data_IF_489366326041
#
_entry.id   IF_489366326041
#
_cell.length_a   1.000
_cell.length_b   1.000
_cell.length_c   1.000
_cell.angle_alpha   90.00
_cell.angle_beta   90.00
_cell.angle_gamma   90.00
#
_symmetry.space_group_name_H-M   'P 1'
#
loop_
_entity.id
_entity.type
_entity.pdbx_description
1 polymer ?
#
# COMPACT_ATOMS: atom_id res chain seq x y z
N UNK A 1 -2.75 -66.05 -39.33
CA UNK A 1 -2.21 -65.02 -39.74
C UNK A 1 -3.31 -64.05 -39.40
N UNK A 2 -3.84 -63.50 -38.56
CA UNK A 2 -4.39 -61.92 -38.24
C UNK A 2 -4.49 -61.41 -39.65
N UNK A 3 -5.96 -60.75 -39.64
CA UNK A 3 -6.53 -60.30 -38.62
C UNK A 3 -6.81 -58.48 -39.04
N UNK A 4 -7.68 -58.30 -40.42
CA UNK A 4 -8.64 -56.96 -40.45
C UNK A 4 -10.03 -56.78 -39.50
N UNK A 5 -9.87 -55.96 -38.55
CA UNK A 5 -11.27 -55.31 -38.86
C UNK A 5 -11.41 -54.35 -37.56
N UNK A 6 -11.35 -52.79 -37.50
CA UNK A 6 -12.20 -52.01 -36.94
C UNK A 6 -12.88 -52.08 -35.36
N UNK A 7 -12.16 -50.79 -34.73
CA UNK A 7 -12.63 -50.91 -33.61
C UNK A 7 -13.82 -49.44 -33.74
N UNK A 8 -14.84 -49.51 -33.19
CA UNK A 8 -15.89 -48.40 -33.01
C UNK A 8 -15.91 -48.09 -31.68
N UNK A 9 -15.25 -46.22 -31.55
CA UNK A 9 -15.64 -45.74 -30.21
C UNK A 9 -17.15 -46.21 -29.35
N UNK A 10 -16.97 -46.55 -28.30
CA UNK A 10 -17.80 -45.31 -27.00
C UNK A 10 -17.05 -46.40 -25.82
N UNK A 11 -17.43 -45.41 -24.57
CA UNK A 11 -17.93 -45.37 -23.28
C UNK A 11 -16.35 -45.24 -22.06
N UNK A 12 -16.41 -44.33 -21.09
CA UNK A 12 -15.69 -44.34 -20.15
C UNK A 12 -15.49 -42.81 -19.62
N UNK A 13 -16.79 -42.56 -18.71
CA UNK A 13 -16.98 -41.59 -17.74
C UNK A 13 -15.47 -41.37 -16.88
N UNK A 14 -14.93 -40.16 -16.60
CA UNK A 14 -13.88 -39.76 -15.74
C UNK A 14 -14.42 -38.58 -14.95
N UNK A 15 -14.42 -38.69 -13.77
CA UNK A 15 -15.07 -38.02 -12.69
C UNK A 15 -13.57 -37.29 -11.85
N UNK A 16 -13.83 -36.11 -11.53
CA UNK A 16 -13.19 -35.45 -10.70
C UNK A 16 -11.83 -35.17 -10.67
N UNK A 17 -10.76 -34.14 -11.31
CA UNK A 17 -9.93 -33.42 -10.24
C UNK A 17 -9.92 -31.96 -10.13
N UNK A 18 -11.00 -31.70 -9.22
CA UNK A 18 -10.85 -30.67 -8.44
C UNK A 18 -10.40 -30.64 -6.92
N UNK A 19 -10.11 -30.56 -5.78
CA UNK A 19 -8.98 -30.42 -4.35
C UNK A 19 -7.49 -31.75 -4.60
N UNK A 20 -6.51 -31.08 -5.12
CA UNK A 20 -5.53 -30.89 -4.29
C UNK A 20 -4.68 -30.19 -3.94
N UNK A 21 -4.75 -28.78 -3.13
CA UNK A 21 -4.10 -28.49 -2.98
C UNK A 21 -4.25 -27.56 -1.54
N UNK A 22 -4.62 -28.77 -0.71
CA UNK A 22 -4.81 -28.62 1.14
C UNK A 22 -3.67 -29.73 1.22
N UNK A 23 -3.12 -29.27 2.88
CA UNK A 23 -2.16 -30.14 3.21
C UNK A 23 -0.78 -30.08 2.91
N UNK A 24 -0.04 -29.15 2.97
CA UNK A 24 1.55 -29.25 3.80
C UNK A 24 1.87 -27.45 4.21
N UNK A 25 2.41 -27.79 5.39
CA UNK A 25 2.14 -26.50 6.06
C UNK A 25 1.18 -26.50 6.97
N UNK A 26 1.47 -26.66 8.70
CA UNK A 26 1.14 -26.85 9.59
C UNK A 26 0.67 -28.40 10.03
N UNK A 27 1.70 -28.82 10.83
CA UNK A 27 2.27 -29.71 11.93
C UNK A 27 1.18 -30.28 13.23
N UNK A 28 0.68 -31.07 12.98
CA UNK A 28 -0.03 -31.34 14.47
C UNK A 28 1.20 -31.14 15.50
N UNK A 29 0.68 -30.51 17.09
CA UNK A 29 1.17 -31.11 18.46
C UNK A 29 0.08 -31.03 19.05
N UNK A 30 0.05 -32.31 20.19
CA UNK A 30 -1.13 -32.98 21.21
C UNK A 30 -0.56 -31.96 21.94
N UNK A 31 -1.98 -31.64 22.86
CA UNK A 31 -2.23 -30.92 23.87
C UNK A 31 -1.56 -31.46 25.45
N UNK A 32 -0.90 -30.87 26.13
CA UNK A 32 -0.39 -30.90 27.56
C UNK A 32 -0.56 -30.43 28.61
N UNK A 33 -1.56 -30.24 29.36
CA UNK A 33 -1.95 -29.65 30.36
C UNK A 33 -1.10 -29.36 31.48
N UNK A 34 -0.40 -27.82 32.43
CA UNK A 34 -0.34 -28.02 33.56
C UNK A 34 -1.11 -26.77 33.80
N UNK A 35 -1.34 -26.65 35.00
CA UNK A 35 -1.77 -24.95 35.78
C UNK A 35 -0.98 -24.45 36.55
N UNK A 36 -0.69 -23.50 36.47
CA UNK A 36 -0.11 -22.75 37.74
C UNK A 36 -0.65 -21.27 37.68
N UNK A 37 -1.07 -21.42 38.62
CA UNK A 37 -1.66 -20.10 39.30
C UNK A 37 -1.18 -19.60 40.97
N UNK A 38 -1.47 -18.01 40.89
CA UNK A 38 -1.17 -17.03 41.92
C UNK A 38 -0.76 -15.69 41.36
N UNK A 39 -1.25 -15.14 41.53
CA UNK A 39 -2.26 -14.19 42.63
C UNK A 39 -1.83 -12.10 42.79
N UNK A 40 -3.22 -12.11 43.46
CA UNK A 40 -3.86 -10.95 43.26
C UNK A 40 -2.84 -9.86 43.61
N UNK A 41 -3.26 -8.18 43.02
CA UNK A 41 -3.77 -7.09 43.75
C UNK A 41 -4.21 -5.91 42.84
N UNK A 42 -5.30 -5.33 42.60
CA UNK A 42 -5.68 -4.75 43.27
C UNK A 42 -5.05 -3.09 43.35
N UNK A 43 -5.77 -2.10 42.38
CA UNK A 43 -6.19 -0.77 42.66
C UNK A 43 -7.16 -0.54 41.46
N UNK A 44 -8.26 0.94 41.95
CA UNK A 44 -8.91 1.34 40.99
C UNK A 44 -9.70 2.50 42.01
N UNK A 45 -10.14 4.06 41.54
CA UNK A 45 -10.07 4.08 40.09
C UNK A 45 -10.21 5.85 39.68
N UNK A 46 -9.42 5.96 38.46
CA UNK A 46 -10.48 6.90 37.48
C UNK A 46 -10.73 8.13 37.96
N UNK A 47 -10.77 10.09 37.16
CA UNK A 47 -10.00 9.92 35.92
C UNK A 47 -9.08 10.84 35.61
N UNK A 48 -9.09 11.49 34.60
CA UNK A 48 -9.08 13.32 34.44
C UNK A 48 -8.64 12.54 32.43
N UNK A 49 -9.18 13.75 31.57
CA UNK A 49 -8.70 13.33 30.55
C UNK A 49 -8.45 14.88 29.93
N UNK A 50 -7.13 14.71 29.11
CA UNK A 50 -6.66 15.76 29.11
C UNK A 50 -5.68 14.96 27.44
N UNK A 51 -6.33 16.09 26.61
CA UNK A 51 -5.16 15.46 25.46
C UNK A 51 -4.13 15.66 25.00
N UNK A 52 -3.16 14.61 24.15
CA UNK A 52 -2.28 14.36 24.25
C UNK A 52 -1.15 15.65 23.81
N UNK A 53 0.12 15.79 23.78
CA UNK A 53 0.66 17.17 23.68
C UNK A 53 0.42 17.12 21.72
N UNK A 54 0.69 15.87 21.21
CA UNK A 54 0.54 15.50 19.76
C UNK A 54 -0.79 16.43 18.82
N UNK A 55 -1.86 16.18 19.68
CA UNK A 55 -2.62 16.80 18.81
C UNK A 55 -2.78 18.40 19.32
N UNK A 56 -1.94 19.13 19.97
CA UNK A 56 -1.29 20.41 19.75
C UNK A 56 -0.92 20.83 18.77
N UNK A 57 0.25 20.16 18.14
CA UNK A 57 1.11 20.71 17.50
C UNK A 57 0.85 20.31 16.02
N UNK A 58 0.28 19.28 15.85
CA UNK A 58 -0.64 18.98 14.57
C UNK A 58 -1.71 20.17 14.46
N UNK A 59 -2.36 20.56 15.42
CA UNK A 59 -3.54 21.67 15.30
C UNK A 59 -3.06 23.24 15.20
N UNK A 60 -1.82 23.42 15.86
CA UNK A 60 -1.23 24.55 15.74
C UNK A 60 -0.08 25.10 14.23
N UNK A 61 0.10 24.25 13.27
CA UNK A 61 0.41 24.00 11.94
C UNK A 61 -0.84 24.47 11.45
N UNK A 62 -1.95 23.59 11.46
CA UNK A 62 -3.48 23.59 10.67
C UNK A 62 -3.95 25.47 10.40
N UNK A 63 -3.63 26.24 11.56
CA UNK A 63 -4.12 27.56 11.47
C UNK A 63 -3.41 28.47 10.52
N UNK A 64 -1.89 28.48 10.82
CA UNK A 64 -1.59 29.28 9.95
C UNK A 64 -1.60 29.08 8.48
N UNK A 65 -1.25 27.77 8.23
CA UNK A 65 -1.65 27.42 6.52
C UNK A 65 -2.80 27.96 6.16
N UNK A 66 -4.16 27.32 6.36
CA UNK A 66 -5.33 27.52 5.71
C UNK A 66 -5.62 29.21 4.95
N UNK A 67 -4.94 30.36 6.07
CA UNK A 67 -5.59 31.54 5.58
C UNK A 67 -4.60 31.80 4.57
N UNK A 68 -3.24 30.84 4.24
CA UNK A 68 -2.44 31.15 2.78
C UNK A 68 -3.04 30.82 1.74
N UNK A 69 -3.72 29.86 1.86
CA UNK A 69 -4.02 28.79 0.91
C UNK A 69 -4.91 29.12 -0.40
N UNK A 70 -5.93 30.35 -0.10
CA UNK A 70 -6.41 30.75 -1.29
C UNK A 70 -5.86 31.79 -1.77
N UNK A 71 -4.72 31.82 -1.87
CA UNK A 71 -3.53 32.93 -2.64
C UNK A 71 -2.27 32.16 -3.02
N UNK A 72 -2.21 31.27 -3.94
CA UNK A 72 -0.94 31.08 -4.85
C UNK A 72 -1.06 29.68 -5.11
N UNK A 73 -1.58 28.88 -5.65
CA UNK A 73 -1.77 28.02 -6.77
C UNK A 73 -2.59 28.21 -8.10
N UNK A 74 -1.60 28.09 -9.03
CA UNK A 74 -2.20 28.41 -10.35
C UNK A 74 -2.34 27.05 -10.93
N UNK A 75 -3.61 27.28 -11.43
CA UNK A 75 -4.32 25.66 -12.48
C UNK A 75 -3.27 25.41 -13.04
N UNK A 76 -2.76 23.98 -13.19
CA UNK A 76 -1.97 23.26 -13.84
C UNK A 76 -2.05 23.47 -15.31
N UNK A 77 -3.48 23.59 -15.21
CA UNK A 77 -3.35 23.91 -16.96
C UNK A 77 -3.08 25.74 -17.73
N UNK A 78 -2.67 26.48 -16.54
CA UNK A 78 -1.74 27.54 -17.05
C UNK A 78 -0.28 27.19 -16.72
N UNK A 79 -0.03 26.38 -16.90
CA UNK A 79 2.07 25.66 -16.99
C UNK A 79 2.00 25.67 -18.29
N UNK A 80 3.49 25.78 -18.48
CA UNK A 80 4.13 25.87 -19.73
C UNK A 80 4.67 23.91 -19.94
N UNK A 81 4.37 23.58 -20.73
CA UNK A 81 4.91 21.97 -20.42
C UNK A 81 5.94 21.31 -19.60
N UNK A 82 7.03 22.49 -20.02
CA UNK A 82 8.23 21.93 -19.43
C UNK A 82 8.00 22.44 -17.44
N UNK A 83 7.52 23.34 -17.07
CA UNK A 83 6.53 23.53 -15.85
C UNK A 83 6.19 22.41 -15.47
N UNK A 84 4.78 22.18 -16.44
CA UNK A 84 3.87 20.39 -15.93
C UNK A 84 5.03 19.75 -15.72
N UNK A 85 6.00 19.17 -16.21
CA UNK A 85 7.05 18.16 -15.88
C UNK A 85 7.72 18.10 -15.23
N UNK A 86 8.51 19.29 -14.75
CA UNK A 86 8.90 19.23 -13.81
C UNK A 86 8.18 19.28 -12.51
N UNK A 87 6.90 19.90 -12.22
CA UNK A 87 6.24 19.68 -11.10
C UNK A 87 5.97 17.77 -11.33
N UNK A 88 5.85 16.69 -12.37
CA UNK A 88 5.24 15.68 -12.37
C UNK A 88 7.08 14.81 -12.54
N UNK A 89 8.16 15.36 -12.00
CA UNK A 89 9.53 15.21 -11.86
C UNK A 89 10.38 15.06 -10.20
N UNK A 90 9.67 14.28 -9.35
CA UNK A 90 10.35 14.54 -7.96
C UNK A 90 11.63 14.46 -7.76
N UNK A 91 11.89 14.08 -8.76
CA UNK A 91 13.79 13.66 -8.66
C UNK A 91 14.47 15.20 -9.10
N UNK A 92 13.95 15.86 -9.71
CA UNK A 92 14.32 17.67 -9.89
C UNK A 92 14.20 18.24 -8.33
N UNK A 93 13.81 17.63 -7.44
CA UNK A 93 13.00 18.48 -6.05
C UNK A 93 13.77 18.05 -4.96
N UNK A 94 14.45 16.92 -5.13
CA UNK A 94 15.52 16.73 -4.45
C UNK A 94 16.66 17.04 -3.85
N UNK A 95 16.87 18.15 -2.56
CA UNK A 95 18.17 18.70 -2.06
C UNK A 95 19.12 17.87 -1.98
N UNK A 96 19.14 16.69 -1.90
CA UNK A 96 19.94 15.87 -1.74
C UNK A 96 21.32 15.49 -2.62
N UNK A 97 20.62 15.25 -3.56
CA UNK A 97 21.23 14.51 -4.58
C UNK A 97 20.77 15.02 -5.88
N UNK A 98 21.23 15.28 -7.29
CA UNK A 98 21.06 15.90 -8.67
C UNK A 98 20.12 14.32 -8.97
N UNK A 99 18.96 14.66 -10.08
CA UNK A 99 17.98 14.22 -10.65
C UNK A 99 18.23 12.32 -10.67
N UNK A 100 19.27 12.48 -11.21
CA UNK A 100 20.02 10.55 -11.71
C UNK A 100 20.03 10.03 -10.38
N UNK A 101 21.39 10.91 -9.48
CA UNK A 101 21.90 10.12 -8.48
C UNK A 101 21.24 10.07 -8.06
N UNK A 102 20.14 10.90 -7.23
CA UNK A 102 18.79 10.62 -6.72
C UNK A 102 17.85 8.94 -6.29
N UNK A 103 18.09 8.50 -7.98
CA UNK A 103 17.48 7.53 -8.44
C UNK A 103 17.81 6.47 -8.20
N UNK A 104 19.18 6.54 -8.51
CA UNK A 104 20.08 5.42 -8.57
C UNK A 104 20.04 5.02 -6.89
N UNK A 105 20.63 6.20 -6.27
CA UNK A 105 20.73 5.86 -4.76
C UNK A 105 19.74 5.11 -4.17
N UNK A 106 18.22 5.96 -4.42
CA UNK A 106 16.89 5.08 -4.05
C UNK A 106 17.01 3.72 -4.54
N UNK A 107 17.19 3.29 -5.51
CA UNK A 107 17.17 2.17 -6.00
C UNK A 107 18.16 0.87 -5.14
N UNK A 108 19.49 1.57 -4.95
CA UNK A 108 20.07 1.16 -4.24
C UNK A 108 19.60 0.39 -2.52
N UNK A 109 18.89 1.44 -2.31
CA UNK A 109 18.78 1.85 -0.51
C UNK A 109 17.10 0.55 -0.86
N UNK A 110 16.67 0.67 -1.45
CA UNK A 110 15.61 -0.06 -1.55
C UNK A 110 15.99 -1.14 -2.06
N UNK A 111 16.70 -2.05 -2.84
CA UNK A 111 17.72 -3.37 -2.81
C UNK A 111 18.20 -4.01 -1.77
N UNK A 112 19.08 -3.09 -1.37
CA UNK A 112 19.59 -2.93 -0.31
C UNK A 112 19.01 -3.27 0.84
N UNK A 113 17.73 -2.71 1.68
CA UNK A 113 17.03 -3.44 2.46
C UNK A 113 15.89 -4.09 2.15
N UNK A 114 15.29 -4.48 1.08
CA UNK A 114 15.36 -5.90 0.64
C UNK A 114 15.73 -7.17 0.91
N UNK A 115 17.15 -7.36 0.36
CA UNK A 115 17.89 -8.27 0.47
C UNK A 115 18.21 -8.60 2.41
N UNK A 116 18.15 -7.40 2.92
CA UNK A 116 18.40 -7.64 4.70
C UNK A 116 17.05 -8.08 5.04
N UNK A 117 15.81 -7.31 4.39
CA UNK A 117 14.82 -8.32 4.91
C UNK A 117 14.32 -9.39 4.79
N UNK A 118 14.84 -10.40 3.44
CA UNK A 118 15.35 -11.71 2.90
C UNK A 118 15.63 -12.39 4.21
N UNK A 119 16.97 -11.88 3.85
CA UNK A 119 17.95 -12.35 5.25
C UNK A 119 17.38 -12.84 6.62
N UNK A 120 16.44 -11.48 7.27
CA UNK A 120 16.58 -11.42 8.63
C UNK A 120 14.76 -11.78 8.66
N UNK A 121 13.95 -12.22 8.18
CA UNK A 121 12.27 -12.48 8.12
C UNK A 121 12.17 -14.12 7.19
N UNK A 122 11.07 -14.29 8.36
CA UNK A 122 10.60 -15.76 7.20
C UNK A 122 10.15 -15.33 6.27
N UNK A 123 10.22 -15.90 4.65
CA UNK A 123 9.47 -15.21 3.49
C UNK A 123 9.58 -15.99 2.79
N UNK A 124 8.26 -16.16 2.35
CA UNK A 124 7.64 -16.38 1.07
C UNK A 124 7.44 -15.67 -0.64
N UNK A 125 8.43 -16.11 -1.41
CA UNK A 125 8.76 -15.06 -2.84
C UNK A 125 8.18 -16.08 -3.70
N UNK A 126 7.59 -14.64 -4.45
CA UNK A 126 6.38 -15.55 -6.02
C UNK A 126 5.68 -15.72 -5.53
N UNK A 127 4.94 -15.83 -4.13
CA UNK A 127 3.03 -16.02 -4.32
C UNK A 127 2.06 -15.38 -5.14
N UNK A 128 1.72 -16.52 -6.12
CA UNK A 128 1.07 -15.89 -7.38
C UNK A 128 -0.81 -15.81 -6.90
N UNK A 129 -0.84 -14.70 -7.39
CA UNK A 129 -2.30 -14.02 -6.93
C UNK A 129 -3.25 -14.22 -8.07
N UNK A 130 -2.54 -13.83 -8.88
CA UNK A 130 -3.59 -14.12 -9.92
C UNK A 130 -2.85 -14.44 -11.47
N UNK A 131 -2.87 -14.70 -12.39
CA UNK A 131 -2.38 -15.42 -13.40
C UNK A 131 -1.19 -14.78 -14.65
N UNK A 132 -1.42 -13.72 -14.55
CA UNK A 132 -0.09 -12.65 -14.77
C UNK A 132 1.31 -12.64 -14.61
N UNK A 133 1.94 -12.57 -14.98
CA UNK A 133 3.42 -12.13 -14.88
C UNK A 133 3.52 -11.65 -13.52
N UNK A 134 2.65 -10.26 -13.48
CA UNK A 134 3.45 -9.18 -12.49
C UNK A 134 2.46 -9.27 -11.07
N UNK A 135 1.63 -11.02 -11.36
CA UNK A 135 0.36 -10.63 -10.03
C UNK A 135 0.93 -11.86 -8.59
N UNK A 136 1.67 -11.30 -8.26
CA UNK A 136 2.48 -12.09 -7.53
C UNK A 136 2.84 -11.28 -5.88
N UNK A 137 3.61 -11.57 -4.85
CA UNK A 137 3.37 -11.35 -4.04
C UNK A 137 4.78 -11.70 -3.53
N UNK A 138 5.55 -11.29 -2.56
CA UNK A 138 6.58 -11.73 -1.69
C UNK A 138 6.19 -11.26 -0.25
N UNK A 139 6.13 -12.27 0.63
CA UNK A 139 4.85 -12.52 1.92
C UNK A 139 6.48 -12.81 2.93
N UNK A 140 6.32 -11.50 4.32
CA UNK A 140 7.43 -11.52 5.00
C UNK A 140 6.25 -11.21 6.34
N UNK A 141 6.91 -12.73 6.82
CA UNK A 141 6.08 -13.14 8.06
C UNK A 141 6.65 -13.68 9.08
N UNK A 142 6.26 -12.99 10.47
CA UNK A 142 6.94 -13.21 11.75
C UNK A 142 6.93 -14.24 12.46
N UNK A 143 8.46 -13.95 12.74
CA UNK A 143 9.20 -15.34 13.03
C UNK A 143 8.54 -16.53 14.19
N UNK A 144 8.03 -15.92 15.11
CA UNK A 144 7.16 -16.58 15.96
C UNK A 144 5.79 -16.55 15.39
N UNK A 145 4.94 -17.70 15.52
CA UNK A 145 3.85 -18.11 15.56
C UNK A 145 2.84 -17.12 16.04
N UNK A 146 1.83 -16.66 15.25
CA UNK A 146 1.32 -15.93 15.99
C UNK A 146 -0.30 -16.18 15.53
N UNK A 147 -1.41 -16.30 16.39
CA UNK A 147 -2.48 -16.89 15.78
C UNK A 147 -3.46 -15.78 15.09
N UNK A 148 -3.60 -14.35 15.48
CA UNK A 148 -3.49 -13.65 14.66
C UNK A 148 -2.91 -12.29 14.31
N UNK A 149 -2.76 -11.81 13.30
CA UNK A 149 -1.84 -10.71 13.01
C UNK A 149 -2.15 -9.75 11.78
N UNK A 150 -1.70 -8.21 11.94
CA UNK A 150 -1.87 -7.57 11.33
C UNK A 150 -1.48 -7.86 9.86
N UNK A 151 -1.68 -7.55 8.41
CA UNK A 151 -1.46 -7.49 7.33
C UNK A 151 -1.07 -6.21 6.59
N UNK A 152 0.05 -6.24 6.17
CA UNK A 152 0.07 -4.77 5.99
C UNK A 152 0.18 -5.32 3.97
N UNK A 153 -0.40 -4.75 3.50
CA UNK A 153 0.41 -4.62 1.87
C UNK A 153 1.21 -3.09 1.34
N UNK A 154 1.94 -3.57 0.56
CA UNK A 154 3.23 -2.27 0.14
C UNK A 154 2.62 -2.53 -1.49
N UNK A 155 2.41 -1.65 -1.98
CA UNK A 155 2.31 -1.06 -3.01
C UNK A 155 3.45 0.11 -3.76
N UNK A 156 4.48 -0.22 -4.44
CA UNK A 156 5.42 0.46 -5.05
C UNK A 156 5.28 1.39 -5.86
N UNK A 157 5.72 2.45 -5.89
CA UNK A 157 5.32 3.82 -6.93
C UNK A 157 6.39 3.41 -8.09
N UNK A 158 6.76 4.30 -8.66
CA UNK A 158 7.87 4.40 -10.23
C UNK A 158 6.79 4.75 -11.45
N UNK A 159 6.06 5.53 -11.00
CA UNK A 159 4.90 5.98 -12.04
C UNK A 159 3.95 5.09 -12.99
N UNK A 160 3.83 3.73 -12.29
CA UNK A 160 3.32 2.87 -12.93
C UNK A 160 4.05 1.80 -13.96
N UNK A 161 5.34 2.42 -14.20
CA UNK A 161 6.40 2.21 -15.40
C UNK A 161 7.65 1.26 -15.36
N UNK A 162 8.41 1.43 -13.68
CA UNK A 162 8.71 1.13 -13.16
C UNK A 162 9.05 0.38 -11.63
N UNK A 163 10.34 0.24 -11.16
CA UNK A 163 10.11 -0.60 -9.74
C UNK A 163 9.59 -2.35 -9.69
N UNK A 164 9.13 -2.86 -9.32
CA UNK A 164 9.10 -4.19 -8.99
C UNK A 164 8.79 -4.52 -7.17
N UNK A 165 7.97 -5.75 -6.87
CA UNK A 165 7.68 -6.26 -5.68
C UNK A 165 9.35 -7.16 -4.71
N UNK A 166 10.64 -6.90 -5.85
CA UNK A 166 11.27 -7.73 -5.74
C UNK A 166 12.19 -6.98 -5.02
N UNK A 167 12.34 -5.38 -5.42
CA UNK A 167 12.63 -4.45 -4.30
C UNK A 167 12.43 -3.65 -3.79
N UNK A 168 10.94 -4.49 -3.34
CA UNK A 168 10.11 -3.59 -2.23
C UNK A 168 9.55 -4.35 -0.80
N UNK A 169 10.46 -4.94 -0.24
CA UNK A 169 10.30 -5.63 1.04
C UNK A 169 11.35 -4.62 2.34
N UNK A 170 12.03 -3.56 1.51
CA UNK A 170 12.69 -2.97 2.44
C UNK A 170 12.33 -2.20 4.48
N UNK A 171 11.08 -1.93 3.99
CA UNK A 171 10.39 -1.81 4.73
C UNK A 171 9.65 -2.60 6.01
N UNK A 172 9.91 -4.44 5.88
CA UNK A 172 9.52 -5.61 6.30
C UNK A 172 9.91 -5.86 7.44
N UNK A 173 11.13 -5.28 7.79
CA UNK A 173 11.94 -5.99 9.21
C UNK A 173 11.10 -5.10 10.68
N UNK A 174 10.88 -3.57 10.37
CA UNK A 174 10.08 -3.09 12.00
C UNK A 174 8.92 -3.90 11.57
N UNK A 175 8.42 -4.27 10.47
CA UNK A 175 7.16 -4.60 10.46
C UNK A 175 6.96 -5.73 11.54
N UNK A 176 7.62 -6.84 10.71
CA UNK A 176 7.75 -8.33 11.40
C UNK A 176 8.07 -8.42 12.76
N UNK A 177 9.01 -7.74 13.33
CA UNK A 177 9.68 -7.78 14.26
C UNK A 177 8.52 -7.42 15.55
N UNK A 178 7.27 -6.68 15.15
CA UNK A 178 6.26 -6.39 15.57
C UNK A 178 4.79 -7.41 15.64
N UNK A 179 5.19 -8.32 15.16
CA UNK A 179 3.88 -9.25 14.62
C UNK A 179 2.92 -8.85 13.39
N UNK A 180 3.39 -8.40 13.11
CA UNK A 180 2.94 -7.92 11.93
C UNK A 180 3.52 -8.42 10.74
N UNK A 181 2.44 -9.25 10.13
CA UNK A 181 2.74 -9.94 8.45
C UNK A 181 3.22 -8.41 7.06
N UNK A 182 3.88 -8.68 6.65
CA UNK A 182 4.29 -7.69 5.28
C UNK A 182 4.18 -8.05 4.24
N UNK A 183 3.54 -7.69 3.09
CA UNK A 183 3.54 -8.45 1.38
C UNK A 183 4.03 -6.89 0.48
N UNK A 184 4.82 -7.51 -0.19
CA UNK A 184 5.01 -6.36 -1.10
C UNK A 184 4.20 -7.12 -2.66
N UNK A 185 3.68 -6.08 -2.90
CA UNK A 185 2.81 -6.53 -4.22
C UNK A 185 3.53 -6.30 -5.65
N UNK A 186 3.43 -7.09 -5.95
CA UNK A 186 3.52 -7.22 -7.58
C UNK A 186 2.83 -6.69 -8.56
N UNK A 187 2.75 -6.18 -9.51
CA UNK A 187 1.38 -5.71 -10.78
C UNK A 187 2.35 -5.59 -11.70
N UNK A 188 1.54 -5.32 -12.81
CA UNK A 188 2.06 -5.55 -14.41
C UNK A 188 2.67 -3.88 -14.38
N UNK A 189 3.63 -3.21 -15.35
CA UNK A 189 3.92 -2.04 -15.22
C UNK A 189 3.71 -1.84 -16.97
N UNK A 190 3.88 -0.27 -17.00
CA UNK A 190 3.73 -0.17 -18.66
C UNK A 190 4.96 -0.03 -19.07
N UNK A 191 5.20 -0.58 -20.49
CA UNK A 191 4.00 -0.47 -21.21
C UNK A 191 3.21 -1.76 -21.42
N UNK A 192 3.50 -2.67 -20.78
CA UNK A 192 3.10 -4.11 -20.58
C UNK A 192 1.81 -4.16 -20.37
N UNK A 193 1.25 -3.29 -18.80
CA UNK A 193 0.33 -3.32 -18.49
C UNK A 193 -0.29 -2.16 -18.83
N UNK A 194 -1.66 -1.93 -18.87
CA UNK A 194 -3.03 -0.62 -18.79
C UNK A 194 -3.38 -0.67 -17.04
N UNK A 195 -2.98 0.79 -17.05
CA UNK A 195 -3.19 1.42 -15.49
C UNK A 195 -4.71 1.19 -15.20
N UNK A 196 -5.68 0.70 -16.01
CA UNK A 196 -6.92 0.15 -15.19
C UNK A 196 -6.64 -1.46 -14.76
N UNK A 197 -5.87 -2.25 -15.99
CA UNK A 197 -5.61 -3.75 -15.33
C UNK A 197 -4.32 -3.32 -13.99
N UNK A 198 -3.56 -2.61 -14.02
CA UNK A 198 -2.94 -2.37 -12.63
C UNK A 198 -3.57 -2.49 -11.37
N UNK A 199 -4.95 -1.33 -11.75
CA UNK A 199 -5.99 -1.09 -10.26
C UNK A 199 -6.79 -2.74 -10.01
N UNK A 200 -7.12 -3.15 -11.18
CA UNK A 200 -7.82 -4.37 -11.37
C UNK A 200 -6.81 -5.33 -10.16
N UNK A 201 -6.01 -5.50 -10.33
CA UNK A 201 -4.96 -6.34 -9.93
C UNK A 201 -4.26 -6.18 -8.64
N UNK A 202 -4.23 -4.68 -7.81
CA UNK A 202 -3.72 -4.27 -7.07
C UNK A 202 -5.37 -4.87 -6.02
N UNK A 203 -6.17 -4.38 -6.45
CA UNK A 203 -7.72 -5.36 -6.14
C UNK A 203 -7.69 -6.97 -5.95
N UNK A 204 -7.20 -7.85 -6.99
CA UNK A 204 -7.26 -9.03 -6.70
C UNK A 204 -6.00 -9.38 -5.65
N UNK A 205 -4.81 -8.72 -5.79
CA UNK A 205 -3.82 -8.79 -4.22
C UNK A 205 -4.73 -8.82 -3.22
N UNK A 206 -5.82 -7.97 -2.47
CA UNK A 206 -6.44 -7.59 -1.20
C UNK A 206 -7.51 -9.02 -1.22
N UNK A 207 -8.18 -9.71 -2.12
CA UNK A 207 -8.45 -10.21 -2.02
C UNK A 207 -8.24 -12.01 -2.14
N UNK A 208 -6.86 -11.98 -2.78
CA UNK A 208 -6.27 -13.20 -2.81
C UNK A 208 -6.10 -13.12 -1.11
N UNK A 209 -5.32 -12.29 -0.51
CA UNK A 209 -4.85 -12.84 0.55
C UNK A 209 -5.01 -13.01 1.80
N UNK A 210 -6.53 -12.38 1.98
CA UNK A 210 -7.98 -12.34 2.95
C UNK A 210 -8.28 -13.59 2.38
N UNK A 211 -8.29 -14.46 1.88
CA UNK A 211 -8.81 -15.42 1.51
C UNK A 211 -7.57 -16.70 1.29
N UNK A 212 -6.58 -16.45 1.25
CA UNK A 212 -5.32 -17.69 1.64
C UNK A 212 -5.07 -17.83 2.78
N UNK A 213 -5.23 -16.23 3.25
CA UNK A 213 -4.19 -16.61 5.12
C UNK A 213 -5.09 -16.32 6.14
N UNK A 214 -5.53 -17.04 6.69
CA UNK A 214 -6.50 -17.06 7.99
C UNK A 214 -5.64 -16.61 8.98
N UNK A 215 -6.55 -15.42 9.96
CA UNK A 215 -5.67 -15.05 11.32
C UNK A 215 -5.65 -13.77 10.51
N UNK A 216 -5.84 -13.13 9.66
CA UNK A 216 -5.76 -11.74 9.64
C UNK A 216 -6.71 -11.05 10.09
N UNK A 217 -6.29 -10.36 11.36
CA UNK A 217 -6.97 -9.46 12.53
C UNK A 217 -6.96 -7.66 11.65
N UNK A 218 -6.01 -7.47 10.60
CA UNK A 218 -7.09 -6.39 10.01
C UNK A 218 -5.78 -6.07 9.07
N UNK A 219 -6.71 -5.61 7.82
CA UNK A 219 -5.56 -5.50 6.55
C UNK A 219 -4.88 -4.15 6.44
N UNK A 220 -4.13 -3.74 5.96
CA UNK A 220 -3.32 -2.47 6.36
C UNK A 220 -2.92 -2.07 4.59
N UNK A 221 -2.75 -1.02 4.27
CA UNK A 221 -2.33 -0.47 2.59
C UNK A 221 -1.25 0.55 3.41
N UNK A 222 -0.30 0.29 2.68
CA UNK A 222 1.19 0.94 2.41
C UNK A 222 1.21 1.18 0.96
N UNK A 223 1.26 2.81 0.29
CA UNK A 223 1.49 3.08 -0.79
C UNK A 223 2.47 4.03 -1.03
N UNK A 224 3.62 3.94 -2.05
CA UNK A 224 3.89 5.16 -2.42
C UNK A 224 4.22 5.92 -3.81
N UNK A 225 3.81 7.15 -3.91
CA UNK A 225 3.97 7.81 -5.16
C UNK A 225 2.55 7.06 -6.16
N UNK A 226 3.26 6.30 -7.43
CA UNK A 226 1.58 5.38 -7.99
C UNK A 226 0.98 4.25 -7.40
N UNK A 227 1.89 3.92 -5.89
CA UNK A 227 1.80 3.04 -5.20
C UNK A 227 0.63 3.71 -4.13
N UNK A 228 1.04 5.08 -4.15
CA UNK A 228 -0.17 5.44 -2.93
C UNK A 228 -1.51 5.64 -3.95
N UNK A 229 -1.48 6.27 -5.20
CA UNK A 229 -2.46 6.32 -5.80
C UNK A 229 -3.47 5.12 -6.09
N UNK A 230 -2.52 3.74 -6.31
CA UNK A 230 -3.34 2.50 -6.48
C UNK A 230 -4.01 2.10 -4.70
N UNK A 231 -3.26 2.71 -4.10
CA UNK A 231 -3.99 1.93 -2.81
C UNK A 231 -5.32 2.97 -2.57
N UNK A 232 -5.61 4.03 -3.01
CA UNK A 232 -6.22 4.87 -2.85
C UNK A 232 -7.49 4.18 -3.55
N UNK A 233 -7.05 4.00 -4.74
CA UNK A 233 -8.16 3.06 -5.73
C UNK A 233 -9.11 2.05 -4.93
N UNK A 234 -7.86 1.01 -4.05
CA UNK A 234 -8.15 -0.27 -3.41
C UNK A 234 -9.12 0.58 -2.59
N UNK A 235 -8.96 1.47 -1.54
CA UNK A 235 -10.30 2.25 -0.86
C UNK A 235 -11.40 1.92 -1.18
N UNK A 236 -11.71 2.56 -2.47
CA UNK A 236 -12.70 2.82 -3.15
C UNK A 236 -13.20 1.83 -4.04
N UNK A 237 -13.29 0.41 -3.41
CA UNK A 237 -13.64 -0.65 -4.06
C UNK A 237 -14.49 -0.96 -3.32
N UNK A 238 -15.55 -1.98 -4.35
CA UNK A 238 -16.62 -2.17 -4.25
C UNK A 238 -16.31 -3.63 -3.91
N UNK A 239 -15.69 -4.19 -2.76
CA UNK A 239 -15.51 -5.09 -2.42
C UNK A 239 -16.62 -6.57 -2.68
N UNK A 240 -17.98 -6.36 -2.52
CA UNK A 240 -18.92 -7.77 -3.80
C UNK A 240 -18.66 -7.90 -4.60
N UNK A 241 -17.83 -7.15 -5.08
CA UNK A 241 -17.53 -7.54 -6.88
C UNK A 241 -16.52 -8.48 -6.78
N UNK A 242 -15.75 -8.33 -5.81
CA UNK A 242 -14.63 -9.44 -5.38
C UNK A 242 -14.71 -10.66 -4.05
N UNK A 243 -16.58 -10.65 -4.00
CA UNK A 243 -16.21 -11.83 -3.34
C UNK A 243 -15.99 -12.01 -1.70
N UNK A 244 -15.10 -10.73 -1.35
CA UNK A 244 -14.74 -10.61 -0.05
C UNK A 244 -15.39 -9.44 0.86
N UNK A 245 -14.85 -9.39 2.14
CA UNK A 245 -14.51 -8.08 2.79
C UNK A 245 -13.34 -8.40 3.80
N UNK A 246 -12.16 -7.61 3.13
CA UNK A 246 -10.74 -7.30 3.41
C UNK A 246 -10.84 -6.96 4.67
N UNK A 247 -11.62 -6.01 5.83
CA UNK A 247 -11.50 -5.68 7.15
C UNK A 247 -10.46 -4.45 6.97
N UNK A 248 -10.26 -3.72 5.94
CA UNK A 248 -9.49 -2.68 5.84
C UNK A 248 -9.33 -1.55 6.93
N UNK A 249 -8.60 -1.73 7.77
CA UNK A 249 -8.19 -1.21 9.10
C UNK A 249 -7.65 0.53 8.90
N UNK A 250 -6.35 0.38 7.93
CA UNK A 250 -5.60 1.62 7.85
C UNK A 250 -5.24 1.88 6.26
N UNK A 251 -4.80 2.71 6.06
CA UNK A 251 -3.82 3.66 4.86
C UNK A 251 -3.17 3.90 5.40
N UNK A 252 -1.77 3.90 4.55
CA UNK A 252 -0.85 4.87 4.81
C UNK A 252 -0.43 5.43 3.17
N UNK A 253 -0.81 6.69 2.23
CA UNK A 253 -0.83 6.75 1.35
C UNK A 253 0.80 8.33 1.21
N UNK A 254 1.97 7.53 1.11
CA UNK A 254 3.13 8.77 0.88
C UNK A 254 3.79 9.20 -0.58
N UNK A 255 3.32 10.64 -0.24
CA UNK A 255 3.73 10.82 -2.12
C UNK A 255 3.04 10.84 -2.98
N UNK A 256 1.72 10.64 -2.72
CA UNK A 256 1.39 10.26 -4.28
C UNK A 256 0.32 11.16 -4.84
N UNK A 257 0.12 10.77 -5.93
CA UNK A 257 -1.05 11.25 -6.95
C UNK A 257 -2.12 10.99 -6.75
N UNK A 258 -3.33 11.76 -6.63
CA UNK A 258 -4.61 11.84 -7.00
C UNK A 258 -6.12 12.33 -7.92
N UNK A 259 -5.49 13.27 -9.25
CA UNK A 259 -5.91 13.32 -10.09
C UNK A 259 -4.83 13.29 -11.18
N UNK A 260 -5.00 12.34 -12.21
CA UNK A 260 -4.55 11.87 -13.55
C UNK A 260 -4.32 12.72 -14.31
N UNK A 261 -5.30 13.53 -14.55
CA UNK A 261 -5.34 14.81 -15.80
C UNK A 261 -4.54 14.94 -15.97
N UNK A 262 -3.51 16.02 -14.80
CA UNK A 262 -2.45 16.82 -15.36
C UNK A 262 -1.05 15.28 -16.18
N UNK A 263 -1.62 14.01 -15.81
CA UNK A 263 -0.30 13.25 -16.04
C UNK A 263 -0.44 12.79 -17.42
N UNK A 264 -1.68 12.66 -17.74
CA UNK A 264 -1.78 12.70 -19.41
C UNK A 264 -1.12 13.80 -20.59
N UNK A 265 -0.67 15.42 -20.11
CA UNK A 265 -0.11 16.04 -20.72
C UNK A 265 1.53 16.04 -20.23
N UNK A 266 2.25 15.14 -19.81
CA UNK A 266 3.33 14.82 -19.38
C UNK A 266 4.04 14.02 -19.86
N UNK A 267 5.48 13.61 -19.76
CA UNK A 267 6.57 12.81 -20.31
C UNK A 267 6.25 10.87 -20.07
N UNK A 268 5.30 11.37 -18.66
CA UNK A 268 4.55 9.87 -17.79
C UNK A 268 3.51 9.40 -18.85
N UNK A 269 2.64 9.83 -19.64
CA UNK A 269 1.99 9.43 -20.48
C UNK A 269 2.58 9.04 -21.53
N UNK A 270 3.86 9.18 -22.04
CA UNK A 270 4.48 8.48 -23.75
C UNK A 270 4.45 6.79 -23.27
N UNK A 271 4.61 6.45 -22.10
CA UNK A 271 4.40 4.64 -22.11
C UNK A 271 2.64 4.21 -22.07
N UNK A 272 2.22 5.14 -20.47
CA UNK A 272 0.87 4.46 -20.05
C UNK A 272 -0.43 4.94 -21.24
N UNK A 273 -0.13 5.42 -22.21
CA UNK A 273 -1.29 5.87 -23.21
C UNK A 273 -2.22 5.88 -22.24
N UNK A 274 -3.00 6.88 -21.39
CA UNK A 274 -3.62 7.19 -20.78
C UNK A 274 -4.30 7.79 -21.37
N UNK A 275 -6.09 8.03 -21.95
CA UNK A 275 -6.90 8.94 -22.84
C UNK A 275 -7.48 9.42 -21.04
N UNK A 276 -8.33 10.74 -21.52
CA UNK A 276 -8.69 11.46 -20.79
C UNK A 276 -10.01 10.59 -19.77
N UNK A 277 -10.37 10.07 -20.40
CA UNK A 277 -11.75 8.97 -19.40
C UNK A 277 -11.05 7.86 -19.08
N UNK A 278 -9.66 7.40 -19.61
CA UNK A 278 -8.72 6.35 -18.23
C UNK A 278 -8.23 7.31 -16.96
N UNK A 279 -8.28 8.13 -17.37
CA UNK A 279 -7.73 9.58 -16.00
C UNK A 279 -8.08 9.68 -15.46
N UNK A 280 -9.67 9.92 -15.61
CA UNK A 280 -10.85 10.68 -14.65
C UNK A 280 -11.74 9.08 -14.25
N UNK A 281 -11.77 8.22 -14.85
CA UNK A 281 -11.89 6.93 -13.67
C UNK A 281 -11.00 6.52 -13.17
N UNK A 282 -9.55 6.41 -13.00
CA UNK A 282 -8.86 6.27 -12.28
C UNK A 282 -8.11 7.08 -11.41
N UNK A 283 -8.69 8.51 -11.11
CA UNK A 283 -8.60 9.84 -10.29
C UNK A 283 -9.12 9.53 -8.73
N UNK A 284 -8.34 8.95 -7.55
CA UNK A 284 -8.92 9.10 -6.53
C UNK A 284 -9.77 10.14 -6.26
N UNK A 285 -9.38 11.34 -6.39
CA UNK A 285 -9.84 12.23 -6.17
C UNK A 285 -11.41 12.80 -6.49
N UNK A 286 -12.35 11.97 -7.53
CA UNK A 286 -12.78 11.85 -7.97
C UNK A 286 -14.00 10.33 -7.92
N UNK A 287 -13.66 9.54 -7.20
CA UNK A 287 -14.10 7.87 -6.66
C UNK A 287 -14.37 8.22 -5.29
N UNK A 288 -14.00 9.41 -4.42
CA UNK A 288 -14.12 8.93 -2.63
C UNK A 288 -15.70 8.75 -2.26
N UNK A 289 -15.96 7.45 -1.48
CA UNK A 289 -17.15 6.79 -1.22
C UNK A 289 -17.52 7.50 -0.24
N UNK A 290 -18.71 8.04 0.03
CA UNK A 290 -19.40 8.51 0.83
C UNK A 290 -19.64 7.44 2.12
N UNK A 291 -18.96 7.87 3.78
CA UNK A 291 -18.95 7.24 4.67
C UNK A 291 -20.06 7.32 5.23
N UNK A 292 -21.10 6.52 5.70
CA UNK A 292 -22.35 6.66 6.52
C UNK A 292 -21.93 6.20 7.87
N UNK A 293 -21.15 4.89 7.88
CA UNK A 293 -20.85 4.16 9.15
C UNK A 293 -20.00 2.54 9.08
N UNK A 294 -18.92 3.10 8.19
CA UNK A 294 -18.00 2.18 8.60
C UNK A 294 -16.49 2.14 9.28
N UNK A 295 -17.25 1.13 10.55
CA UNK A 295 -15.89 1.47 11.77
C UNK A 295 -14.70 1.04 11.00
N UNK A 296 -13.55 2.05 11.56
CA UNK A 296 -12.29 2.17 11.78
C UNK A 296 -11.04 2.28 10.86
N UNK A 297 -11.21 2.51 9.48
CA UNK A 297 -10.70 2.47 8.58
C UNK A 297 -9.99 4.22 8.73
N UNK A 298 -8.59 4.03 9.22
CA UNK A 298 -7.49 5.36 9.36
C UNK A 298 -6.91 5.61 7.93
N UNK A 299 -7.03 6.55 7.89
CA UNK A 299 -6.01 7.48 6.65
C UNK A 299 -4.86 8.47 6.88
N UNK A 300 -4.04 7.67 6.74
CA UNK A 300 -2.91 8.70 6.96
C UNK A 300 -1.99 9.10 5.43
N UNK A 301 -2.16 10.42 4.80
CA UNK A 301 -1.64 10.92 4.22
C UNK A 301 -0.26 11.45 4.13
N UNK A 302 0.57 10.96 3.83
CA UNK A 302 2.44 11.75 4.18
C UNK A 302 2.36 12.50 3.25
N UNK A 303 3.40 13.17 2.90
CA UNK A 303 3.90 13.97 1.98
C UNK A 303 5.40 14.49 2.69
N UNK A 304 6.57 14.30 1.73
CA UNK A 304 7.71 14.85 1.81
C UNK A 304 7.82 16.40 1.83
N UNK A 305 8.56 17.24 2.92
CA UNK A 305 8.55 18.52 2.76
C UNK A 305 9.15 19.19 1.32
N UNK A 306 10.52 18.23 0.28
CA UNK A 306 10.67 18.73 -0.98
C UNK A 306 10.25 17.76 -1.90
N UNK A 307 8.97 17.38 -1.60
CA UNK A 307 7.77 17.22 -2.98
C UNK A 307 7.55 18.14 -3.59
N UNK A 308 7.17 18.02 -5.33
CA UNK A 308 7.20 19.02 -5.85
C UNK A 308 6.01 19.79 -5.40
N UNK A 309 5.31 20.89 -5.72
CA UNK A 309 3.95 21.79 -5.29
C UNK A 309 2.84 20.80 -5.72
N UNK A 310 2.92 20.35 -7.00
CA UNK A 310 1.50 19.27 -7.98
C UNK A 310 1.25 18.46 -6.42
N UNK A 311 2.52 17.85 -5.89
CA UNK A 311 2.15 16.08 -5.17
C UNK A 311 1.43 17.46 -3.49
N UNK A 312 2.42 18.27 -3.24
CA UNK A 312 1.42 18.98 -2.04
C UNK A 312 -0.09 19.31 -2.56
N UNK A 313 -0.28 20.04 -3.53
CA UNK A 313 -2.10 20.22 -3.89
C UNK A 313 -2.58 19.15 -3.92
N UNK A 314 -2.07 18.17 -4.85
CA UNK A 314 -2.96 17.02 -4.59
C UNK A 314 -3.47 16.23 -3.64
N UNK A 315 -2.15 16.03 -2.63
CA UNK A 315 -2.71 15.44 -1.25
C UNK A 315 -3.40 16.42 -0.40
N UNK A 316 -3.24 17.47 -0.06
CA UNK A 316 -4.19 18.57 0.91
C UNK A 316 -5.42 18.54 0.05
N UNK A 317 -5.72 18.45 -1.28
CA UNK A 317 -7.21 18.04 -1.62
C UNK A 317 -7.54 17.13 -1.97
N UNK A 318 -6.94 15.95 -1.71
CA UNK A 318 -7.23 14.17 -1.48
C UNK A 318 -7.92 14.51 -0.30
N UNK A 319 -7.05 14.94 0.47
CA UNK A 319 -7.20 14.93 2.54
C UNK A 319 -8.40 15.53 2.56
N UNK A 320 -8.81 17.08 1.94
CA UNK A 320 -10.14 17.12 2.23
C UNK A 320 -11.22 16.63 1.73
N UNK A 321 -11.07 16.33 0.41
CA UNK A 321 -12.28 14.99 -0.34
C UNK A 321 -12.35 14.39 0.55
N UNK A 322 -11.68 13.16 1.18
CA UNK A 322 -11.50 12.56 2.35
C UNK A 322 -11.98 12.76 3.44
N UNK A 323 -11.62 14.02 4.03
CA UNK A 323 -12.62 14.82 4.96
C UNK A 323 -14.36 14.62 5.16
N UNK A 324 -14.18 15.56 3.70
CA UNK A 324 -15.75 15.98 3.43
C UNK A 324 -16.81 14.61 3.62
N UNK A 325 -15.71 13.53 3.11
CA UNK A 325 -16.76 12.60 2.13
C UNK A 325 -16.81 11.40 4.15
N UNK A 326 -16.29 12.22 4.80
CA UNK A 326 -16.11 11.60 6.59
C UNK A 326 -15.47 10.50 6.88
N UNK A 327 -14.16 10.40 5.96
CA UNK A 327 -13.20 9.55 6.55
C UNK A 327 -12.11 9.95 7.70
N UNK A 328 -11.72 9.39 8.45
CA UNK A 328 -10.85 9.51 9.39
C UNK A 328 -9.57 9.56 8.57
N UNK A 329 -9.18 10.61 8.10
CA UNK A 329 -8.32 11.19 7.73
C UNK A 329 -6.81 12.16 8.37
N UNK A 330 -5.98 12.31 8.32
CA UNK A 330 -4.68 12.81 9.02
C UNK A 330 -4.07 13.43 7.72
N UNK A 331 -3.40 14.38 7.91
CA UNK A 331 -2.39 14.67 6.85
C UNK A 331 -0.83 15.05 7.71
N UNK A 332 -0.14 14.46 6.87
CA UNK A 332 1.76 14.52 7.78
C UNK A 332 2.86 15.26 6.49
N UNK A 333 2.90 16.41 6.50
CA UNK A 333 3.85 16.71 6.07
C UNK A 333 5.35 16.58 6.58
N UNK A 334 6.31 15.84 6.17
CA UNK A 334 7.56 14.85 7.05
C UNK A 334 8.65 15.64 6.79
N UNK A 335 9.47 16.64 7.52
CA UNK A 335 10.32 17.62 7.47
C UNK A 335 12.07 16.82 6.64
N UNK A 336 12.79 17.46 6.35
CA UNK A 336 13.68 17.22 6.05
C UNK A 336 14.15 15.92 5.14
N UNK A 337 12.89 15.48 3.99
CA UNK A 337 12.72 14.33 3.18
C UNK A 337 12.20 14.55 1.70
N UNK A 338 12.63 13.71 0.92
CA UNK A 338 12.12 14.03 -0.57
C UNK A 338 11.33 12.53 -0.89
N UNK A 339 10.89 12.71 -2.00
CA UNK A 339 10.38 11.90 -2.35
C UNK A 339 10.93 10.09 -2.39
N UNK A 340 12.00 10.21 -2.11
CA UNK A 340 12.63 9.05 -1.93
C UNK A 340 13.21 8.34 -0.65
N UNK A 341 13.71 9.60 -0.37
CA UNK A 341 14.12 8.68 0.96
C UNK A 341 12.94 8.94 2.35
N UNK A 342 11.85 9.57 2.13
CA UNK A 342 10.54 9.64 3.01
C UNK A 342 10.44 7.63 3.27
N UNK A 343 10.33 6.94 1.79
CA UNK A 343 10.17 5.75 2.14
C UNK A 343 11.62 4.86 2.68
N UNK A 344 12.89 4.87 2.16
CA UNK A 344 13.98 4.28 2.19
C UNK A 344 13.90 4.10 3.43
N UNK A 345 13.77 5.27 4.97
CA UNK A 345 14.18 5.42 5.86
C UNK A 345 12.89 4.18 6.87
N UNK A 346 12.04 3.44 6.13
CA UNK A 346 11.19 2.87 6.86
C UNK A 346 11.74 1.68 7.17
N UNK A 347 12.76 0.80 6.67
CA UNK A 347 13.53 -0.01 7.19
C UNK A 347 14.00 0.70 8.67
N UNK A 348 14.21 1.53 8.94
CA UNK A 348 14.54 2.20 10.60
C UNK A 348 13.39 2.65 11.58
N UNK A 349 13.15 1.37 11.99
CA UNK A 349 12.47 1.00 13.31
C UNK A 349 12.02 2.84 14.40
N UNK A 350 12.84 3.53 14.42
CA UNK A 350 13.47 4.83 15.20
C UNK A 350 12.79 6.16 14.41
N UNK A 351 12.71 5.78 12.82
CA UNK A 351 12.51 6.69 12.22
C UNK A 351 10.63 7.24 12.02
N UNK A 352 10.27 8.37 12.20
CA UNK A 352 9.48 9.53 12.60
C UNK A 352 7.38 8.48 12.04
N UNK A 353 7.49 8.06 10.53
CA UNK A 353 7.21 7.77 9.67
C UNK A 353 6.61 6.16 10.49
N UNK A 354 7.83 5.37 10.36
CA UNK A 354 7.60 3.91 10.63
C UNK A 354 6.95 4.31 11.96
N UNK A 355 7.38 4.48 13.09
CA UNK A 355 6.90 4.80 14.53
C UNK A 355 5.33 5.55 14.10
N UNK A 356 4.49 6.18 13.35
CA UNK A 356 3.10 6.73 13.07
C UNK A 356 2.53 4.81 12.72
N UNK A 357 3.02 4.80 11.57
CA UNK A 357 2.50 3.14 11.19
C UNK A 357 2.53 1.98 12.07
N UNK A 358 3.42 1.81 12.77
CA UNK A 358 3.22 0.84 13.82
C UNK A 358 2.34 1.10 15.57
N UNK A 359 2.34 2.64 15.47
CA UNK A 359 1.27 3.01 16.56
C UNK A 359 -0.47 3.19 16.04
N UNK A 360 -0.24 3.35 14.66
CA UNK A 360 -1.43 3.33 13.78
C UNK A 360 -1.95 2.03 13.96
N UNK A 361 -1.21 0.92 13.50
CA UNK A 361 -1.86 -0.44 13.53
C UNK A 361 -1.80 -0.84 14.95
N UNK A 362 -1.15 -0.56 15.98
CA UNK A 362 -1.46 -1.43 17.22
C UNK A 362 -2.32 -0.60 17.80
N UNK A 363 -2.78 0.52 17.63
CA UNK A 363 -4.35 1.12 18.19
C UNK A 363 -5.39 0.93 17.18
N UNK A 364 -5.36 0.00 16.15
CA UNK A 364 -6.36 -0.05 15.26
C UNK A 364 -7.32 -1.50 15.45
#
# INVERSE_FOLDING_TARGET
MIGESCVPVESGTEVKKKKKIREKCWGNYTVGTEVLQLGNSVYGPSPNAGMTNEDSFLVHQEKEYSHNLAITMGKWQEMTKEELETEYSPSRWSPRLDKDAVIEAHMKAITEGTLNAQAFTQTLLNVPYGSNEGEKLDVYLPKKHVETFPLVLYIHGGYWQSLSKEVSGFAACPLVNQGIAFAAVGYDVAPKGQLEVMVEQVRHSVAFAVQQYTGISGVYLLGHSAGAHLAAMILSTDWAKFGVEPNIKGAFLVSGIYDLEPIIHTYVNDLLHMSRAVAQENSPLWCVPKVNDKKACRVLIAIAQHDPPEFHRQSQEYCQVLRTAGWKVSLLDLAGTDHFDIIEKLSQENYLLTQVILNMISSG
#
